data_IF_599348645008
#
_entry.id   IF_599348645008
#
_cell.length_a   1.000
_cell.length_b   1.000
_cell.length_c   1.000
_cell.angle_alpha   90.00
_cell.angle_beta   90.00
_cell.angle_gamma   90.00
#
_symmetry.space_group_name_H-M   'P 1'
#
loop_
_entity.id
_entity.type
_entity.pdbx_description
1 polymer ?
#
# COMPACT_ATOMS: atom_id res chain seq x y z
N UNK A 1 1.95 15.53 12.58
CA UNK A 1 0.63 16.15 14.03
C UNK A 1 1.80 15.78 15.07
N UNK A 2 2.09 17.10 15.86
CA UNK A 2 2.79 16.74 16.86
C UNK A 2 2.23 17.66 18.10
N UNK A 3 2.20 16.70 19.41
CA UNK A 3 1.44 17.10 20.89
C UNK A 3 3.16 17.46 21.38
N UNK A 4 2.81 18.44 22.61
CA UNK A 4 3.91 18.37 23.97
C UNK A 4 2.95 18.61 25.32
N UNK A 5 3.43 17.87 25.98
CA UNK A 5 2.66 17.79 27.00
C UNK A 5 4.07 17.88 28.09
N UNK A 6 3.51 18.93 29.24
CA UNK A 6 4.12 19.37 30.63
C UNK A 6 3.92 18.14 31.23
N UNK A 7 4.79 17.50 31.79
CA UNK A 7 4.80 16.50 33.20
C UNK A 7 5.54 16.34 34.09
N UNK A 8 5.88 16.43 35.47
CA UNK A 8 6.76 16.34 36.20
C UNK A 8 7.77 17.42 36.41
N UNK A 9 7.93 18.91 35.61
CA UNK A 9 8.53 19.48 35.11
C UNK A 9 9.13 19.88 34.04
N UNK A 10 8.63 18.41 33.50
CA UNK A 10 9.50 18.68 31.85
C UNK A 10 8.90 18.55 30.78
N UNK A 11 8.99 19.11 29.65
CA UNK A 11 8.00 19.52 28.84
C UNK A 11 8.80 18.14 27.75
N UNK A 12 8.25 17.43 27.45
CA UNK A 12 7.88 16.45 26.25
C UNK A 12 7.37 16.95 25.19
N UNK A 13 7.68 16.88 23.64
CA UNK A 13 7.04 16.57 22.28
C UNK A 13 7.34 15.49 21.94
N UNK A 14 5.94 15.16 21.66
CA UNK A 14 5.54 13.98 20.83
C UNK A 14 5.34 14.21 19.17
N UNK A 15 5.89 13.77 17.93
CA UNK A 15 5.57 13.55 16.67
C UNK A 15 4.70 12.42 16.09
N UNK A 16 3.72 11.90 15.41
CA UNK A 16 3.23 11.49 14.18
C UNK A 16 3.57 11.89 13.36
N UNK A 17 3.92 10.86 11.90
CA UNK A 17 4.37 11.12 10.68
C UNK A 17 4.33 10.16 10.22
N UNK A 18 4.17 10.49 8.60
CA UNK A 18 4.92 9.65 7.98
C UNK A 18 6.54 8.85 8.12
N UNK A 19 6.89 7.78 8.09
CA UNK A 19 7.95 7.15 8.34
C UNK A 19 9.29 8.39 7.37
N UNK A 20 9.08 8.67 6.45
CA UNK A 20 9.78 9.29 5.32
C UNK A 20 9.91 11.17 5.80
N UNK A 21 8.50 11.36 6.12
CA UNK A 21 8.60 12.85 6.37
C UNK A 21 9.07 12.83 8.04
N UNK A 22 9.28 11.76 9.26
CA UNK A 22 9.77 12.10 10.26
C UNK A 22 11.09 11.75 9.98
N UNK A 23 12.09 10.93 8.90
CA UNK A 23 12.97 11.09 8.90
C UNK A 23 14.31 12.27 9.05
N UNK A 24 13.18 13.55 8.10
CA UNK A 24 14.16 14.90 8.30
C UNK A 24 14.21 15.02 9.36
N UNK A 25 13.69 14.64 10.36
CA UNK A 25 13.01 15.64 11.96
C UNK A 25 13.85 14.71 12.81
N UNK A 26 14.33 13.53 12.82
CA UNK A 26 14.79 12.19 13.78
C UNK A 26 16.24 12.04 13.79
N UNK A 27 17.39 12.05 14.46
CA UNK A 27 18.10 12.06 14.44
C UNK A 27 18.76 10.82 14.05
N UNK A 28 19.98 10.82 12.70
CA UNK A 28 20.33 9.12 12.46
C UNK A 28 20.96 8.37 13.31
N UNK A 29 21.22 8.65 14.16
CA UNK A 29 22.05 7.78 15.33
C UNK A 29 20.75 7.37 15.92
N UNK A 30 19.41 7.59 16.02
CA UNK A 30 18.19 6.51 16.71
C UNK A 30 17.65 6.31 15.22
N UNK A 31 18.24 5.70 14.39
CA UNK A 31 16.99 4.90 13.24
C UNK A 31 17.92 3.51 13.67
N UNK A 32 17.16 2.36 13.99
CA UNK A 32 17.72 1.38 14.04
C UNK A 32 18.13 0.73 12.58
N UNK A 33 19.37 0.17 11.80
CA UNK A 33 19.54 -0.34 10.82
C UNK A 33 18.75 -1.44 9.91
N UNK A 34 17.83 -2.04 10.96
CA UNK A 34 17.05 -2.51 10.22
C UNK A 34 15.26 -1.90 9.93
N UNK A 35 15.29 -0.93 10.27
CA UNK A 35 14.52 0.25 10.00
C UNK A 35 13.93 0.17 8.54
N UNK A 36 14.36 0.54 7.34
CA UNK A 36 14.54 0.26 5.49
C UNK A 36 13.84 -1.29 5.55
N UNK A 37 14.17 -2.17 6.02
CA UNK A 37 13.91 -3.44 5.94
C UNK A 37 12.37 -3.57 6.23
N UNK A 38 12.48 -3.36 7.34
CA UNK A 38 10.99 -3.39 7.81
C UNK A 38 9.75 -2.26 7.17
N UNK A 39 10.68 -1.26 7.07
CA UNK A 39 9.68 -0.24 5.87
C UNK A 39 9.31 -1.02 4.68
N UNK A 40 10.09 -1.19 3.85
CA UNK A 40 10.20 -2.22 2.78
C UNK A 40 9.19 -3.28 2.64
N UNK A 41 9.29 -4.11 3.29
CA UNK A 41 8.79 -5.35 3.77
C UNK A 41 7.45 -4.86 4.02
N UNK A 42 6.88 -4.05 5.21
CA UNK A 42 5.58 -3.10 5.66
C UNK A 42 4.98 -2.62 3.97
N UNK A 43 5.49 -2.16 3.28
CA UNK A 43 5.18 -1.18 2.44
C UNK A 43 4.44 -1.60 1.40
N UNK A 44 5.15 -3.05 1.25
CA UNK A 44 4.79 -4.36 -0.03
C UNK A 44 3.49 -5.30 0.58
N UNK A 45 3.14 -4.95 2.00
CA UNK A 45 1.80 -5.32 2.50
C UNK A 45 0.58 -4.59 2.38
N UNK A 46 0.78 -3.23 2.04
CA UNK A 46 -0.38 -2.46 2.24
C UNK A 46 -0.82 -2.17 3.51
N UNK A 47 -0.03 -1.98 4.62
CA UNK A 47 -0.32 -1.48 5.78
C UNK A 47 0.52 -0.55 5.86
N UNK A 48 -0.30 0.54 6.52
CA UNK A 48 -0.41 1.87 6.91
C UNK A 48 0.54 2.14 7.82
N UNK A 49 1.83 3.02 7.53
CA UNK A 49 2.94 2.72 8.38
C UNK A 49 3.04 4.27 9.50
N UNK A 50 2.68 4.37 10.42
CA UNK A 50 3.18 5.63 11.03
C UNK A 50 4.32 5.61 12.16
N UNK A 51 5.50 6.62 11.73
CA UNK A 51 6.56 6.60 12.65
C UNK A 51 6.23 7.57 13.82
N UNK A 52 6.70 7.40 14.92
CA UNK A 52 6.48 8.48 16.31
C UNK A 52 7.99 8.92 16.77
N UNK A 53 8.06 10.26 16.61
CA UNK A 53 9.10 10.84 17.44
C UNK A 53 8.59 11.28 18.71
N UNK A 54 10.15 11.40 19.64
CA UNK A 54 10.21 12.35 21.25
C UNK A 54 11.24 13.43 21.18
N UNK A 55 11.30 14.11 21.77
CA UNK A 55 11.94 14.88 22.21
C UNK A 55 11.94 15.56 23.52
N UNK A 56 12.52 15.82 24.68
CA UNK A 56 12.57 16.73 25.41
C UNK A 56 12.68 17.99 25.58
N UNK A 57 11.96 18.78 25.51
CA UNK A 57 12.69 20.37 25.64
C UNK A 57 12.81 20.49 26.86
N UNK A 58 14.13 21.04 26.86
CA UNK A 58 14.30 22.10 28.28
C UNK A 58 14.72 23.72 27.99
N UNK A 59 14.34 24.28 29.33
CA UNK A 59 14.08 25.38 28.98
C UNK A 59 15.30 26.10 27.78
N UNK A 60 16.39 25.42 27.88
CA UNK A 60 17.84 26.28 27.47
C UNK A 60 18.22 25.40 26.25
N UNK A 61 17.64 24.55 25.51
CA UNK A 61 18.12 23.84 24.10
C UNK A 61 16.61 24.17 22.93
N UNK A 62 16.99 25.10 22.00
CA UNK A 62 16.39 25.33 21.04
C UNK A 62 16.13 24.46 19.81
N UNK A 63 17.44 23.40 20.06
CA UNK A 63 17.90 22.94 19.05
C UNK A 63 18.12 21.17 19.01
N UNK A 64 16.85 20.57 19.52
CA UNK A 64 16.80 19.14 19.80
C UNK A 64 16.35 18.38 18.65
N UNK A 65 16.85 17.63 17.60
CA UNK A 65 16.37 16.73 16.87
C UNK A 65 15.74 15.68 17.82
N UNK A 66 14.29 15.40 16.81
CA UNK A 66 14.19 14.08 18.09
C UNK A 66 14.89 12.51 17.47
N UNK A 67 13.90 12.00 18.31
CA UNK A 67 14.69 10.32 18.38
C UNK A 67 13.23 9.79 17.92
N UNK A 68 13.77 8.81 17.16
CA UNK A 68 12.66 7.58 16.48
C UNK A 68 12.49 6.98 17.94
N UNK A 69 10.67 6.47 18.47
CA UNK A 69 10.49 5.49 19.83
C UNK A 69 9.88 5.09 19.00
N UNK A 70 9.30 4.37 17.71
CA UNK A 70 8.28 3.26 17.45
C UNK A 70 7.58 3.97 15.93
N UNK A 71 7.60 2.49 14.99
CA UNK A 71 6.84 2.09 14.05
C UNK A 71 5.39 1.94 14.46
N UNK A 72 4.15 2.64 14.21
CA UNK A 72 2.62 1.90 14.31
C UNK A 72 2.57 1.20 12.93
N UNK A 73 2.01 0.45 13.11
CA UNK A 73 1.89 -0.75 11.68
C UNK A 73 -0.14 -0.99 11.59
N UNK A 74 -1.01 0.31 11.25
CA UNK A 74 -2.26 0.76 11.11
C UNK A 74 -2.98 -0.55 10.33
N UNK A 75 -3.51 -1.50 10.45
CA UNK A 75 -4.67 -2.07 9.38
C UNK A 75 -5.98 -1.27 9.84
N UNK A 76 -6.05 -1.32 8.58
CA UNK A 76 -7.96 -0.36 8.41
C UNK A 76 -8.74 -1.67 8.10
N UNK A 77 -8.89 -1.86 9.24
CA UNK A 77 -9.90 -3.74 9.71
C UNK A 77 -10.96 -3.13 9.70
N UNK A 78 -11.25 -1.74 9.56
CA UNK A 78 -13.30 -1.39 9.13
C UNK A 78 -13.62 -1.95 7.87
N UNK A 79 -12.27 -1.35 6.99
CA UNK A 79 -13.37 -1.63 5.52
C UNK A 79 -13.87 -2.57 5.08
N UNK A 80 -13.15 -3.70 5.18
CA UNK A 80 -13.40 -5.29 4.64
C UNK A 80 -14.52 -5.62 5.64
N UNK A 81 -14.92 -5.30 6.56
CA UNK A 81 -16.65 -5.21 7.04
C UNK A 81 -17.69 -4.51 6.04
N UNK A 82 -17.36 -3.68 5.86
CA UNK A 82 -18.31 -2.67 5.14
C UNK A 82 -18.56 -3.23 3.91
N UNK A 83 -17.65 -3.93 2.77
CA UNK A 83 -17.65 -4.10 1.68
C UNK A 83 -18.33 -5.98 1.93
N UNK A 84 -18.45 -6.57 2.78
CA UNK A 84 -18.46 -7.82 2.94
C UNK A 84 -20.04 -7.22 3.38
N UNK A 85 -20.87 -7.08 4.33
CA UNK A 85 -22.16 -6.34 4.40
C UNK A 85 -23.39 -5.54 2.58
N UNK A 86 -22.23 -4.89 2.01
CA UNK A 86 -22.51 -4.95 0.25
C UNK A 86 -22.16 -5.68 -0.02
N UNK A 87 -21.89 -6.88 -0.34
CA UNK A 87 -21.88 -7.73 -0.94
C UNK A 87 -22.85 -8.91 -0.78
N UNK A 88 -23.00 -9.07 0.68
CA UNK A 88 -24.37 -9.84 1.06
C UNK A 88 -25.70 -9.28 0.54
N UNK A 89 -25.54 -8.03 0.59
CA UNK A 89 -26.53 -7.20 0.11
C UNK A 89 -26.72 -7.63 -1.41
N UNK A 90 -25.98 -7.84 -2.12
CA UNK A 90 -25.24 -8.27 -3.33
C UNK A 90 -25.26 -6.81 -4.17
N UNK A 91 -24.60 -6.12 -3.88
CA UNK A 91 -24.74 -4.70 -4.39
C UNK A 91 -22.70 -4.90 -4.69
N UNK A 92 -22.74 -4.74 -6.18
CA UNK A 92 -21.59 -4.70 -6.61
C UNK A 92 -20.83 -3.67 -6.04
N UNK A 93 -19.08 -4.13 -5.40
CA UNK A 93 -18.04 -3.51 -5.08
C UNK A 93 -17.18 -3.33 -5.78
N UNK A 94 -16.43 -2.46 -6.36
CA UNK A 94 -15.74 -1.79 -6.88
C UNK A 94 -14.72 -1.15 -6.41
N UNK A 95 -13.27 -1.27 -6.66
CA UNK A 95 -12.57 -0.50 -5.79
C UNK A 95 -11.66 0.48 -6.56
N UNK A 96 -11.47 1.92 -6.36
CA UNK A 96 -10.58 2.92 -7.53
C UNK A 96 -9.34 3.50 -7.19
N UNK A 97 -8.40 3.25 -7.32
CA UNK A 97 -7.21 4.08 -6.98
C UNK A 97 -6.24 4.64 -7.66
N UNK A 98 -5.60 5.82 -7.45
CA UNK A 98 -4.71 6.27 -8.39
C UNK A 98 -3.35 6.71 -7.81
N UNK A 99 -3.30 5.20 -7.69
CA UNK A 99 -1.60 4.96 -7.41
C UNK A 99 -1.42 3.37 -7.91
N UNK A 100 -0.15 2.73 -7.85
CA UNK A 100 0.67 1.97 -7.75
C UNK A 100 -0.37 0.78 -8.16
N UNK A 101 -0.41 0.08 -9.28
CA UNK A 101 -1.22 -1.23 -9.68
C UNK A 101 -1.05 -2.24 -8.65
N UNK A 102 -0.31 -2.40 -8.33
CA UNK A 102 0.33 -3.24 -7.11
C UNK A 102 -0.14 -2.91 -5.34
N UNK A 103 0.00 -1.66 -5.33
CA UNK A 103 -1.34 -1.24 -4.20
C UNK A 103 -2.85 -1.72 -4.38
N UNK A 104 -3.21 -1.47 -5.41
CA UNK A 104 -4.76 -1.68 -5.92
C UNK A 104 -4.55 -3.50 -5.45
N UNK A 105 -4.29 -3.74 -6.54
CA UNK A 105 -4.79 -5.71 -6.28
C UNK A 105 -4.39 -5.89 -4.55
N UNK A 106 -3.30 -5.47 -3.88
CA UNK A 106 -3.28 -6.12 -2.65
C UNK A 106 -4.37 -5.16 -1.93
N UNK A 107 -4.86 -4.15 -1.80
CA UNK A 107 -5.98 -3.53 -1.09
C UNK A 107 -7.32 -4.26 -1.16
N UNK A 108 -7.50 -4.60 -2.47
CA UNK A 108 -8.65 -5.07 -3.36
C UNK A 108 -8.59 -6.87 -2.70
N UNK A 109 -7.65 -7.43 -2.67
CA UNK A 109 -7.80 -8.62 -1.85
C UNK A 109 -7.83 -8.71 -0.16
N UNK A 110 -7.25 -7.57 0.10
CA UNK A 110 -7.57 -7.76 1.44
C UNK A 110 -8.68 -7.11 2.17
N UNK A 111 -9.39 -6.57 1.23
CA UNK A 111 -11.19 -6.17 1.39
C UNK A 111 -12.18 -6.90 1.06
N UNK A 112 -11.26 -8.07 0.40
CA UNK A 112 -12.20 -9.24 -0.37
C UNK A 112 -13.00 -8.87 -1.77
N UNK A 113 -12.60 -7.79 -2.29
CA UNK A 113 -13.22 -7.05 -3.31
C UNK A 113 -13.08 -8.33 -4.43
N UNK A 114 -11.33 -8.57 -4.43
CA UNK A 114 -11.05 -9.49 -5.49
C UNK A 114 -10.50 -10.83 -4.19
N UNK A 115 -11.00 -11.96 -4.88
CA UNK A 115 -10.58 -13.37 -4.15
C UNK A 115 -9.55 -13.57 -4.47
N UNK A 116 -8.58 -14.24 -3.62
CA UNK A 116 -7.39 -14.66 -3.64
C UNK A 116 -7.10 -15.85 -4.75
N UNK A 117 -7.83 -15.99 -5.17
CA UNK A 117 -8.06 -17.37 -6.64
C UNK A 117 -8.50 -16.54 -7.40
N UNK A 118 -8.86 -15.60 -7.92
CA UNK A 118 -9.14 -14.65 -8.76
C UNK A 118 -8.83 -14.10 -9.76
N UNK A 119 -8.13 -14.54 -11.11
CA UNK A 119 -7.49 -14.25 -11.80
C UNK A 119 -7.42 -12.51 -12.28
N UNK A 120 -6.14 -11.96 -12.22
CA UNK A 120 -5.96 -10.84 -12.41
C UNK A 120 -5.60 -10.48 -13.88
N UNK A 121 -5.99 -9.69 -14.74
CA UNK A 121 -5.67 -9.24 -15.90
C UNK A 121 -4.85 -7.95 -16.28
N UNK A 122 -4.12 -7.63 -16.20
CA UNK A 122 -3.20 -6.04 -16.57
C UNK A 122 -3.09 -5.84 -17.86
N UNK A 123 -3.82 -4.57 -18.27
CA UNK A 123 -3.98 -4.28 -19.83
C UNK A 123 -2.88 -2.70 -19.21
N UNK A 124 -1.87 -3.55 -20.40
CA UNK A 124 -0.86 -2.93 -20.96
C UNK A 124 -1.09 -2.63 -22.55
N UNK A 125 -0.65 -1.54 -22.70
CA UNK A 125 -0.20 -0.87 -23.99
C UNK A 125 1.18 -1.35 -24.61
N UNK A 126 0.81 -1.89 -26.11
CA UNK A 126 2.02 -2.12 -26.75
C UNK A 126 2.84 -0.97 -27.16
N UNK A 127 4.05 -1.12 -27.50
CA UNK A 127 4.88 -0.04 -27.88
C UNK A 127 4.29 -0.20 -29.81
N UNK A 128 4.22 -1.19 -30.46
CA UNK A 128 4.12 -1.36 -31.49
C UNK A 128 2.25 -1.30 -32.11
N UNK A 129 2.55 -0.19 -32.79
CA UNK A 129 1.04 0.39 -32.96
C UNK A 129 0.53 -0.51 -34.42
N UNK A 130 -0.41 -1.54 -34.61
CA UNK A 130 -0.71 -2.72 -35.62
C UNK A 130 -2.05 -1.16 -36.54
N UNK A 131 -1.92 -1.01 -37.54
CA UNK A 131 -2.24 0.18 -38.42
C UNK A 131 -2.25 1.70 -38.23
N UNK A 132 -1.69 1.77 -36.86
CA UNK A 132 -1.19 3.40 -36.79
C UNK A 132 -2.09 3.71 -35.32
N UNK A 133 -2.54 2.37 -34.47
CA UNK A 133 -3.47 2.17 -33.24
C UNK A 133 -3.24 1.82 -32.66
N UNK A 134 -2.85 2.06 -30.71
CA UNK A 134 -2.11 1.76 -29.93
C UNK A 134 -3.34 0.52 -29.99
N UNK A 135 -2.57 -0.78 -29.25
CA UNK A 135 -3.29 -1.68 -28.74
C UNK A 135 -3.11 -1.91 -27.74
N UNK A 136 -4.38 -2.37 -27.35
CA UNK A 136 -4.14 -3.16 -25.44
C UNK A 136 -4.13 -4.84 -25.20
N UNK A 137 -3.10 -4.93 -24.13
CA UNK A 137 -2.75 -6.49 -24.42
C UNK A 137 -3.35 -6.76 -22.57
N UNK A 138 -4.24 -7.75 -22.66
CA UNK A 138 -4.45 -8.28 -21.06
C UNK A 138 -3.29 -9.42 -20.70
N UNK A 139 -2.30 -9.21 -19.73
CA UNK A 139 -1.87 -10.09 -19.84
C UNK A 139 -2.41 -10.56 -18.06
N UNK A 140 -2.29 -11.67 -18.20
CA UNK A 140 -2.13 -12.11 -16.17
C UNK A 140 -1.29 -12.13 -15.29
N UNK A 141 -1.31 -11.50 -14.43
CA UNK A 141 -0.78 -10.71 -13.65
C UNK A 141 -0.15 -11.47 -12.60
N UNK A 142 -0.19 -13.11 -12.37
CA UNK A 142 0.23 -13.90 -11.94
C UNK A 142 1.20 -14.55 -12.63
N UNK A 143 0.03 -15.22 -13.93
CA UNK A 143 1.31 -15.84 -14.99
C UNK A 143 1.26 -15.05 -16.37
N UNK A 144 2.05 -14.12 -16.30
CA UNK A 144 2.62 -13.40 -17.56
C UNK A 144 2.44 -13.97 -19.04
N UNK A 145 2.36 -15.42 -19.54
CA UNK A 145 2.17 -16.27 -20.45
C UNK A 145 0.92 -16.30 -20.94
N UNK A 146 -0.02 -16.03 -19.87
CA UNK A 146 -1.61 -16.18 -20.06
C UNK A 146 -1.98 -14.90 -20.63
N UNK A 147 -2.50 -14.62 -21.64
CA UNK A 147 -2.83 -13.34 -22.31
C UNK A 147 -4.59 -13.54 -22.95
N UNK A 148 -5.01 -12.56 -23.01
CA UNK A 148 -6.73 -12.66 -23.22
C UNK A 148 -6.74 -12.84 -24.63
N UNK A 149 -7.52 -13.30 -25.57
CA UNK A 149 -7.49 -12.70 -26.65
C UNK A 149 -7.95 -11.81 -26.84
N UNK A 150 -7.51 -10.83 -27.83
CA UNK A 150 -7.75 -9.25 -27.83
C UNK A 150 -9.15 -9.20 -28.55
N UNK A 151 -9.89 -9.91 -29.52
CA UNK A 151 -11.64 -9.66 -29.63
C UNK A 151 -12.41 -9.99 -29.01
N UNK A 152 -12.26 -10.61 -28.15
CA UNK A 152 -13.33 -11.64 -27.05
C UNK A 152 -12.80 -11.80 -25.62
N UNK A 153 -11.57 -11.20 -25.25
CA UNK A 153 -11.41 -11.02 -23.82
C UNK A 153 -11.60 -12.73 -22.93
N UNK A 154 -11.57 -13.58 -23.67
CA UNK A 154 -11.33 -15.23 -23.29
C UNK A 154 -9.84 -15.48 -23.12
N UNK A 155 -9.40 -16.22 -21.68
CA UNK A 155 -8.06 -16.95 -21.21
C UNK A 155 -7.99 -17.57 -22.65
N UNK A 156 -6.66 -18.05 -23.21
CA UNK A 156 -5.93 -19.01 -24.28
C UNK A 156 -5.91 -20.08 -23.15
N UNK A 157 -6.94 -20.93 -23.66
CA UNK A 157 -7.53 -22.29 -22.89
C UNK A 157 -5.74 -23.26 -23.71
N UNK A 158 -5.34 -23.57 -22.73
CA UNK A 158 -4.36 -24.53 -23.14
C UNK A 158 -5.31 -25.65 -23.09
N UNK A 159 -4.91 -26.06 -24.26
CA UNK A 159 -5.26 -27.84 -24.83
C UNK A 159 -6.53 -28.75 -24.20
N UNK A 160 -7.88 -27.82 -23.91
CA UNK A 160 -9.34 -29.19 -23.67
C UNK A 160 -9.44 -29.09 -25.69
N UNK A 161 -9.11 -30.29 -26.30
CA UNK A 161 -9.39 -31.05 -27.54
C UNK A 161 -11.19 -31.60 -26.86
N UNK A 162 -11.99 -31.33 -26.92
CA UNK A 162 -13.20 -31.56 -26.72
C UNK A 162 -13.10 -32.52 -28.40
N UNK A 163 -13.02 -34.09 -28.27
CA UNK A 163 -13.26 -34.74 -28.96
C UNK A 163 -14.83 -35.13 -28.93
#
# INVERSE_FOLDING_TARGET
MSLSVEKDGELKSYVKGSPEKLRELIKQQSVPSSFYKLLDFYSKLVIRILAYGAKTLSKNQIIMMWNLISLLLGYQSSTTKIIQILQDGCIRTIMVLGDNVLTAISGARQCSIIQPNQSIFLGDIREEKINGKNQIVWKDFDMSDNVLNPENLSPKLFGINYQ
#
